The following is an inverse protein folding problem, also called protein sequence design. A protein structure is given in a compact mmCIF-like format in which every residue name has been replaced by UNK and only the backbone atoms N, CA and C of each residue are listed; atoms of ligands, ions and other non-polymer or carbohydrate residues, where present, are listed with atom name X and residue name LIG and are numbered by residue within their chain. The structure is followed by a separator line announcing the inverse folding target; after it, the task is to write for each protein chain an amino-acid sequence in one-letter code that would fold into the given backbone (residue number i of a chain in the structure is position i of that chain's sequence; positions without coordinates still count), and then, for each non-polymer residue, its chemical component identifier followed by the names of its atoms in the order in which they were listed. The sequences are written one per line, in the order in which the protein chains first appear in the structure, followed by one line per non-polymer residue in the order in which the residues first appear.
data_IF_488908951031
#
_entry.id   IF_488908951031
#
_cell.length_a   1.000
_cell.length_b   1.000
_cell.length_c   1.000
_cell.angle_alpha   90.00
_cell.angle_beta   90.00
_cell.angle_gamma   90.00
#
_symmetry.space_group_name_H-M   'P 1'
#
loop_
_entity.id
_entity.type
_entity.pdbx_description
1 polymer ?
#
# COMPACT_ATOMS: atom_id res chain seq x y z
N UNK A 1 14.46 -23.53 -33.58
CA UNK A 1 13.92 -22.92 -35.12
C UNK A 1 13.43 -21.31 -35.06
N UNK A 2 14.02 -20.37 -35.85
CA UNK A 2 13.60 -18.86 -36.39
C UNK A 2 12.64 -18.41 -35.65
N UNK A 3 13.63 -17.04 -35.14
CA UNK A 3 13.55 -15.76 -34.54
C UNK A 3 12.33 -15.22 -35.32
N UNK A 4 11.50 -14.72 -35.45
CA UNK A 4 10.52 -13.43 -36.30
C UNK A 4 10.79 -12.23 -35.94
N UNK A 5 11.60 -11.86 -36.74
CA UNK A 5 11.86 -10.27 -36.91
C UNK A 5 10.67 -9.52 -37.79
N UNK A 6 10.05 -8.91 -36.78
CA UNK A 6 8.99 -7.73 -37.45
C UNK A 6 9.81 -6.67 -37.55
N UNK A 7 9.38 -6.21 -39.41
CA UNK A 7 9.73 -5.52 -39.97
C UNK A 7 9.27 -3.90 -39.71
N UNK A 8 10.06 -3.25 -39.31
CA UNK A 8 9.68 -1.53 -39.41
C UNK A 8 9.74 -0.83 -41.06
N UNK A 9 8.36 -0.11 -41.27
CA UNK A 9 8.46 0.65 -42.35
C UNK A 9 8.75 1.89 -42.50
N UNK A 10 9.79 2.34 -43.61
CA UNK A 10 10.44 3.74 -43.19
C UNK A 10 9.74 4.69 -44.63
N UNK A 11 8.77 5.63 -43.54
CA UNK A 11 7.83 6.52 -44.43
C UNK A 11 8.81 7.66 -44.80
N UNK A 12 9.27 7.77 -46.20
CA UNK A 12 9.88 8.50 -46.80
C UNK A 12 8.96 9.56 -46.56
N UNK A 13 9.96 11.15 -46.16
CA UNK A 13 9.56 12.49 -45.85
C UNK A 13 9.82 12.95 -47.82
N UNK A 14 9.20 14.38 -47.31
CA UNK A 14 9.41 15.39 -48.67
C UNK A 14 10.42 15.96 -48.56
N UNK A 15 11.22 16.41 -49.93
CA UNK A 15 12.64 16.77 -49.57
C UNK A 15 12.58 18.15 -50.17
N UNK A 16 13.77 19.10 -50.36
CA UNK A 16 13.59 19.96 -50.56
C UNK A 16 12.56 21.73 -50.49
N UNK A 17 13.81 22.67 -49.51
CA UNK A 17 14.23 23.50 -49.97
C UNK A 17 15.22 24.78 -49.09
N UNK A 18 15.98 24.53 -49.07
CA UNK A 18 16.89 25.48 -48.39
C UNK A 18 16.99 27.01 -49.27
N UNK A 19 16.25 27.80 -48.42
CA UNK A 19 16.52 29.70 -49.08
C UNK A 19 16.20 30.44 -47.50
N UNK A 20 17.56 31.18 -47.46
CA UNK A 20 17.77 32.54 -47.14
C UNK A 20 17.34 32.94 -45.88
N UNK A 21 17.85 33.71 -44.76
CA UNK A 21 17.49 34.64 -43.58
C UNK A 21 17.44 35.74 -43.74
N UNK A 22 15.70 35.69 -43.75
CA UNK A 22 14.62 36.87 -44.27
C UNK A 22 14.51 37.73 -42.77
N UNK A 23 15.58 39.16 -42.34
CA UNK A 23 14.86 39.34 -41.52
C UNK A 23 13.74 40.30 -41.54
N UNK A 24 12.60 40.38 -40.55
CA UNK A 24 11.69 40.86 -40.46
C UNK A 24 11.24 40.93 -38.94
N UNK A 25 12.19 41.10 -37.91
CA UNK A 25 11.43 41.63 -36.87
C UNK A 25 10.56 41.95 -36.35
N UNK A 26 9.34 42.24 -37.04
CA UNK A 26 7.78 42.59 -36.33
C UNK A 26 7.74 41.66 -34.99
N UNK A 27 8.36 41.83 -33.98
CA UNK A 27 7.91 40.84 -32.73
C UNK A 27 7.44 41.69 -31.68
N UNK A 28 5.98 41.44 -32.00
CA UNK A 28 5.36 42.03 -31.14
C UNK A 28 5.16 42.44 -29.49
N UNK A 29 4.97 43.99 -28.90
CA UNK A 29 5.29 44.19 -28.09
C UNK A 29 5.16 42.85 -26.78
N UNK A 30 6.17 42.30 -25.87
CA UNK A 30 6.02 41.75 -25.20
C UNK A 30 5.34 41.68 -24.23
N UNK A 31 3.92 41.05 -23.59
CA UNK A 31 2.91 40.80 -23.05
C UNK A 31 3.38 41.93 -21.96
N UNK A 32 2.74 43.22 -21.33
CA UNK A 32 3.56 43.75 -20.45
C UNK A 32 3.26 43.35 -19.09
N UNK A 33 4.43 43.10 -18.32
CA UNK A 33 4.21 42.62 -16.84
C UNK A 33 4.04 43.51 -15.68
N UNK A 34 2.69 44.43 -16.42
CA UNK A 34 2.84 45.18 -15.15
C UNK A 34 1.72 44.40 -13.79
N UNK A 35 1.47 44.72 -12.80
CA UNK A 35 0.35 43.84 -11.98
C UNK A 35 -0.54 45.18 -11.82
N UNK A 36 -1.71 45.08 -12.75
CA UNK A 36 -2.76 46.11 -12.25
C UNK A 36 -3.82 45.61 -11.07
N UNK A 37 -3.50 46.90 -10.57
CA UNK A 37 -4.07 47.62 -9.08
C UNK A 37 -3.32 46.90 -7.92
N UNK A 38 -2.29 46.31 -8.23
CA UNK A 38 -1.67 45.74 -6.90
C UNK A 38 -1.71 44.02 -6.88
N UNK A 39 -2.40 43.42 -7.56
CA UNK A 39 -2.63 42.22 -7.80
C UNK A 39 -1.50 41.73 -8.74
N UNK A 40 -0.79 40.48 -8.24
CA UNK A 40 0.12 39.72 -8.67
C UNK A 40 -0.60 39.07 -9.53
N UNK A 41 -0.41 39.34 -11.51
CA UNK A 41 -1.07 38.37 -12.28
C UNK A 41 -0.98 37.03 -12.37
N UNK A 42 -1.76 36.19 -11.90
CA UNK A 42 -0.94 34.74 -11.87
C UNK A 42 -0.98 34.43 -13.55
N UNK A 43 0.09 33.90 -13.67
CA UNK A 43 0.38 32.93 -15.24
C UNK A 43 0.02 31.90 -15.14
N UNK A 44 -0.49 31.35 -16.56
CA UNK A 44 -1.21 30.23 -16.64
C UNK A 44 -0.66 28.36 -15.76
N UNK A 45 0.77 29.07 -15.48
CA UNK A 45 1.75 28.15 -15.08
C UNK A 45 1.14 28.13 -13.63
N UNK A 46 1.60 29.60 -12.85
CA UNK A 46 0.72 29.35 -11.28
C UNK A 46 -0.60 28.90 -11.20
N UNK A 47 -1.31 28.95 -12.07
CA UNK A 47 -2.75 28.17 -12.05
C UNK A 47 -2.57 26.82 -11.90
N UNK A 48 -1.66 26.24 -12.81
CA UNK A 48 -1.65 25.31 -13.09
C UNK A 48 -0.69 24.36 -11.91
N UNK A 49 0.31 25.07 -11.15
CA UNK A 49 0.83 24.71 -9.83
C UNK A 49 -0.09 24.68 -8.79
N UNK A 50 -0.79 25.61 -8.58
CA UNK A 50 -1.76 25.59 -7.46
C UNK A 50 -3.38 24.55 -7.79
N UNK A 51 -3.53 24.25 -9.10
CA UNK A 51 -4.20 22.91 -9.45
C UNK A 51 -3.63 21.61 -8.80
N UNK A 52 -2.30 21.90 -9.35
CA UNK A 52 -1.35 20.06 -8.84
C UNK A 52 -1.47 19.94 -7.19
N UNK A 53 -1.51 21.19 -6.59
CA UNK A 53 -0.96 21.54 -5.12
C UNK A 53 -2.40 20.97 -4.51
N UNK A 54 -3.46 21.71 -4.86
CA UNK A 54 -4.54 21.53 -3.90
C UNK A 54 -4.56 19.48 -4.53
N UNK A 55 -4.80 19.68 -6.13
CA UNK A 55 -5.01 17.69 -5.94
C UNK A 55 -3.87 17.12 -5.37
N UNK A 56 -2.84 17.34 -5.20
CA UNK A 56 -1.99 16.51 -4.31
C UNK A 56 -2.05 16.64 -2.84
N UNK A 57 -2.48 17.61 -2.20
CA UNK A 57 -3.68 17.83 -0.87
C UNK A 57 -4.39 17.16 -0.53
N UNK A 58 -5.63 16.76 -1.74
CA UNK A 58 -6.50 16.20 -1.66
C UNK A 58 -6.04 14.98 -1.41
N UNK A 59 -5.26 14.30 -2.09
CA UNK A 59 -4.46 12.84 -2.66
C UNK A 59 -3.53 12.64 -0.83
N UNK A 60 -3.36 13.02 -0.69
CA UNK A 60 -1.67 12.77 0.98
C UNK A 60 -3.43 12.95 1.74
N UNK A 61 -4.34 13.64 2.19
CA UNK A 61 -6.19 13.82 2.97
C UNK A 61 -6.36 11.74 2.53
N UNK A 62 -6.33 11.86 1.33
CA UNK A 62 -7.26 10.20 1.19
C UNK A 62 -6.08 9.20 1.31
N UNK A 63 -4.87 9.63 1.29
CA UNK A 63 -4.00 8.57 1.97
C UNK A 63 -3.84 8.29 3.39
N UNK A 64 -4.07 9.40 4.36
CA UNK A 64 -4.32 9.81 5.43
C UNK A 64 -5.16 8.88 6.12
N UNK A 65 -6.17 9.06 5.40
CA UNK A 65 -7.60 8.61 5.64
C UNK A 65 -7.67 6.97 5.49
N UNK A 66 -6.90 6.31 4.65
CA UNK A 66 -6.91 4.94 4.34
C UNK A 66 -5.89 4.57 5.50
N UNK A 67 -4.77 5.20 5.51
CA UNK A 67 -3.85 4.72 6.45
C UNK A 67 -4.50 4.12 7.97
N UNK A 68 -5.21 5.22 8.16
CA UNK A 68 -5.98 5.50 9.77
C UNK A 68 -6.73 4.45 9.89
N UNK A 69 -7.79 3.96 8.89
CA UNK A 69 -8.54 2.77 8.82
C UNK A 69 -7.72 1.83 8.36
N UNK A 70 -6.61 1.41 8.07
CA UNK A 70 -5.82 0.20 7.38
C UNK A 70 -5.48 -0.15 9.72
N UNK A 71 -4.71 0.68 9.91
CA UNK A 71 -4.07 1.01 11.01
C UNK A 71 -5.19 -0.19 12.13
N UNK A 72 -6.49 1.01 12.39
CA UNK A 72 -7.27 0.57 12.84
C UNK A 72 -7.74 -0.69 13.28
N UNK A 73 -7.94 -0.98 11.41
CA UNK A 73 -8.25 -2.82 11.07
C UNK A 73 -7.37 -3.90 11.57
N UNK A 74 -5.98 -3.20 11.15
CA UNK A 74 -4.44 -4.35 11.78
C UNK A 74 -4.79 -4.06 13.39
N UNK A 75 -4.61 -3.03 14.18
CA UNK A 75 -4.70 -3.25 15.72
C UNK A 75 -5.84 -4.27 16.39
N UNK A 76 -7.25 -4.28 15.47
CA UNK A 76 -8.55 -4.84 15.94
C UNK A 76 -7.71 -6.04 15.63
N UNK A 77 -7.22 -6.41 14.79
CA UNK A 77 -6.87 -7.78 14.28
C UNK A 77 -5.46 -8.57 15.35
N UNK A 78 -4.87 -7.61 15.39
CA UNK A 78 -3.71 -8.51 15.88
C UNK A 78 -4.27 -8.33 17.96
N UNK A 79 -5.00 -7.37 18.45
CA UNK A 79 -5.85 -7.75 19.58
C UNK A 79 -6.38 -9.00 19.95
N UNK A 80 -7.20 -9.43 18.79
CA UNK A 80 -7.81 -10.72 18.54
C UNK A 80 -7.00 -11.82 18.38
N UNK A 81 -5.84 -11.56 17.64
CA UNK A 81 -4.76 -12.76 16.92
C UNK A 81 -4.43 -13.36 18.92
N UNK A 82 -3.96 -11.64 19.52
CA UNK A 82 -3.21 -12.48 20.33
C UNK A 82 -4.38 -12.79 21.93
N UNK A 83 -5.06 -13.05 21.83
CA UNK A 83 -6.30 -12.92 22.52
C UNK A 83 -6.69 -14.81 22.57
N UNK A 84 -6.40 -15.18 21.35
CA UNK A 84 -6.88 -16.22 20.78
C UNK A 84 -5.21 -17.06 21.08
N UNK A 85 -3.98 -16.31 20.59
CA UNK A 85 -2.87 -17.23 21.36
C UNK A 85 -2.39 -17.51 22.53
N UNK A 86 -3.09 -16.53 23.44
CA UNK A 86 -3.14 -16.44 24.90
C UNK A 86 -4.12 -17.58 25.71
N UNK A 87 -5.30 -18.10 24.82
CA UNK A 87 -6.12 -18.42 25.23
C UNK A 87 -5.59 -20.08 24.64
N UNK A 88 -5.40 -20.67 23.59
CA UNK A 88 -4.60 -21.58 23.31
C UNK A 88 -3.58 -22.08 23.75
N UNK A 89 -2.62 -21.25 24.24
CA UNK A 89 -1.58 -21.30 25.22
C UNK A 89 -2.15 -21.94 26.23
N UNK A 90 -3.24 -21.22 27.36
CA UNK A 90 -3.67 -21.40 28.31
C UNK A 90 -4.15 -22.86 28.16
N UNK A 91 -5.14 -23.20 27.32
CA UNK A 91 -5.76 -24.58 27.05
C UNK A 91 -4.44 -25.65 26.93
N UNK A 92 -3.77 -25.63 26.43
CA UNK A 92 -2.67 -26.34 26.44
C UNK A 92 -1.71 -26.39 27.56
N UNK A 93 -1.62 -25.88 28.34
CA UNK A 93 -1.10 -25.76 29.67
C UNK A 93 -1.97 -26.73 30.44
N UNK A 94 -3.33 -26.33 30.59
CA UNK A 94 -4.35 -27.16 31.62
C UNK A 94 -4.42 -28.75 30.74
N UNK A 95 -4.21 -28.87 29.40
CA UNK A 95 -4.60 -30.62 28.88
C UNK A 95 -3.59 -31.23 29.07
N UNK A 96 -1.82 -30.19 29.61
CA UNK A 96 -0.71 -31.21 29.94
C UNK A 96 -0.92 -31.54 31.28
N UNK A 97 -1.00 -30.26 32.32
CA UNK A 97 -1.43 -30.36 33.80
C UNK A 97 -2.61 -31.60 34.32
N UNK A 98 -3.85 -31.84 33.49
CA UNK A 98 -4.66 -32.78 33.38
C UNK A 98 -3.80 -33.95 33.16
N UNK A 99 -3.14 -34.11 32.06
CA UNK A 99 -2.71 -35.11 31.59
C UNK A 99 -1.51 -35.87 32.69
N UNK A 100 -0.85 -35.41 33.56
CA UNK A 100 -0.13 -34.99 34.51
C UNK A 100 -0.71 -35.66 35.86
N UNK A 101 -1.81 -35.13 35.98
CA UNK A 101 -2.68 -35.23 37.25
C UNK A 101 -2.95 -37.11 36.81
N UNK A 102 -3.58 -37.18 36.04
CA UNK A 102 -4.21 -38.58 34.91
C UNK A 102 -3.08 -39.29 35.13
N UNK A 103 -1.68 -39.06 34.70
CA UNK A 103 -0.21 -40.12 34.96
C UNK A 103 -0.11 -40.25 36.23
N UNK A 104 -0.46 -39.50 37.37
CA UNK A 104 0.46 -39.58 38.93
C UNK A 104 -1.31 -40.31 39.64
N UNK A 105 -2.63 -40.67 38.80
CA UNK A 105 -3.57 -41.07 39.41
C UNK A 105 -3.21 -42.64 38.82
N UNK A 106 -3.15 -43.12 37.76
CA UNK A 106 -2.84 -44.44 37.00
C UNK A 106 -1.29 -45.24 37.60
N UNK A 107 -0.65 -44.32 38.34
CA UNK A 107 0.77 -44.80 38.99
C UNK A 107 0.51 -45.05 40.45
N UNK A 108 -0.29 -44.40 40.95
CA UNK A 108 -1.57 -45.09 42.38
C UNK A 108 -2.33 -45.76 42.57
N UNK A 109 -2.93 -45.91 41.06
CA UNK A 109 -3.65 -47.19 41.25
C UNK A 109 -2.88 -48.76 40.94
N UNK A 110 -1.98 -48.35 39.54
CA UNK A 110 -0.86 -49.81 39.58
C UNK A 110 -0.28 -50.09 41.16
N UNK A 111 0.49 -49.24 41.93
CA UNK A 111 1.15 -49.52 43.09
C UNK A 111 0.18 -49.60 44.35
N UNK A 112 -1.42 -49.54 44.45
CA UNK A 112 -2.40 -49.98 45.19
C UNK A 112 -2.72 -51.61 44.84
N UNK A 113 -2.52 -52.34 43.34
CA UNK A 113 -2.97 -53.38 42.47
C UNK A 113 -4.07 -53.21 42.08
N UNK A 114 -5.03 -52.02 42.30
CA UNK A 114 -6.37 -51.97 42.08
C UNK A 114 -7.09 -52.63 40.67
N UNK A 115 -6.97 -53.07 40.07
CA UNK A 115 -7.09 -53.83 39.01
C UNK A 115 -8.67 -53.53 38.55
N UNK A 116 -9.30 -53.21 37.65
CA UNK A 116 -10.45 -52.97 37.29
C UNK A 116 -11.29 -54.33 37.31
N UNK A 117 -12.16 -53.91 39.11
CA UNK A 117 -13.55 -54.85 39.65
C UNK A 117 -14.01 -55.65 38.26
N UNK A 118 -13.58 -56.62 37.72
CA UNK A 118 -14.83 -57.42 36.36
C UNK A 118 -15.94 -57.99 37.37
N UNK A 119 -17.01 -57.53 37.03
CA UNK A 119 -18.43 -57.72 37.44
C UNK A 119 -18.68 -58.78 36.57
N UNK A 120 -18.56 -59.83 37.61
CA UNK A 120 -19.17 -61.07 36.20
C UNK A 120 -20.92 -61.30 36.68
#
# INVERSE_FOLDING_TARGET
MSLSASQAIPVAGPSVASSAPASSSTRAPTRSSHNIAGKKRCTPWDLKMEQRRKQQEVKDMERRMKEEVENARAAKGQAIRERRQKAAEKARLETMATRMSQKKLDRKRRRLGITKKVSH
#
